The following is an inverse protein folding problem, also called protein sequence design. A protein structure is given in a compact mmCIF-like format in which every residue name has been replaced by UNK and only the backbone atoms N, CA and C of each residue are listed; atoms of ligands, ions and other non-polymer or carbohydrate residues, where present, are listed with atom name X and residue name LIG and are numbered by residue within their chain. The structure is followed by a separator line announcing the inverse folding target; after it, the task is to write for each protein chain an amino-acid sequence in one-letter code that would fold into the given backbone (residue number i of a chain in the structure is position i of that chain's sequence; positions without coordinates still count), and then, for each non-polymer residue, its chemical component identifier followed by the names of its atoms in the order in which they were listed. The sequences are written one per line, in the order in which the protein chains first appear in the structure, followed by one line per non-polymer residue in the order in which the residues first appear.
data_IF_792508552443
#
_entry.id   IF_792508552443
#
_cell.length_a   1.000
_cell.length_b   1.000
_cell.length_c   1.000
_cell.angle_alpha   90.00
_cell.angle_beta   90.00
_cell.angle_gamma   90.00
#
_symmetry.space_group_name_H-M   'P 1'
#
loop_
_entity.id
_entity.type
_entity.pdbx_description
1 polymer ?
#
# COMPACT_ATOMS: atom_id res chain seq x y z
N UNK A 1 -7.20 24.47 -19.87
CA UNK A 1 -7.75 24.17 -18.91
C UNK A 1 -6.82 24.08 -17.71
N UNK A 2 -6.74 24.87 -16.61
CA UNK A 2 -6.14 25.50 -15.96
C UNK A 2 -6.27 24.40 -14.58
N UNK A 3 -4.95 23.95 -13.71
CA UNK A 3 -5.19 22.69 -12.71
C UNK A 3 -6.13 23.20 -11.71
N UNK A 4 -7.12 24.64 -11.90
CA UNK A 4 -8.10 24.42 -11.34
C UNK A 4 -9.22 23.53 -11.32
N UNK A 5 -9.80 24.11 -12.36
CA UNK A 5 -10.62 23.45 -13.52
C UNK A 5 -10.20 21.76 -13.32
N UNK A 6 -9.47 21.74 -13.97
CA UNK A 6 -8.84 19.65 -13.81
C UNK A 6 -9.40 19.35 -12.45
N UNK A 7 -9.23 20.22 -10.90
CA UNK A 7 -9.61 19.61 -10.08
C UNK A 7 -10.89 19.50 -9.34
N UNK A 8 -11.60 20.58 -10.30
CA UNK A 8 -13.09 20.74 -10.01
C UNK A 8 -13.82 19.88 -10.85
N UNK A 9 -13.54 19.77 -12.21
CA UNK A 9 -13.88 18.17 -13.01
C UNK A 9 -13.80 17.12 -12.36
N UNK A 10 -12.57 16.57 -11.97
CA UNK A 10 -12.22 15.40 -11.15
C UNK A 10 -13.19 15.20 -9.71
N UNK A 11 -13.28 16.77 -9.12
CA UNK A 11 -14.25 16.29 -7.68
C UNK A 11 -15.46 16.26 -8.07
N UNK A 12 -16.15 16.85 -9.48
CA UNK A 12 -17.58 16.31 -10.06
C UNK A 12 -17.82 15.08 -10.91
N UNK A 13 -16.66 14.53 -11.22
CA UNK A 13 -16.58 12.81 -11.65
C UNK A 13 -17.04 12.13 -10.46
N UNK A 14 -16.06 12.28 -9.28
CA UNK A 14 -16.17 11.02 -8.44
C UNK A 14 -17.08 11.88 -7.13
N UNK A 15 -18.02 12.53 -7.81
CA UNK A 15 -18.89 13.06 -6.28
C UNK A 15 -18.51 13.83 -5.02
N UNK A 16 -17.43 14.60 -5.33
CA UNK A 16 -17.05 14.69 -4.11
C UNK A 16 -17.21 16.11 -3.68
N UNK A 17 -18.65 16.01 -3.25
CA UNK A 17 -18.98 17.27 -2.93
C UNK A 17 -18.46 18.40 -1.99
N UNK A 18 -18.22 17.55 -0.78
CA UNK A 18 -17.69 18.49 0.31
C UNK A 18 -16.30 18.98 0.06
N UNK A 19 -15.52 18.27 -0.98
CA UNK A 19 -14.17 18.92 -1.58
C UNK A 19 -14.25 19.79 -2.10
N UNK A 20 -15.27 19.70 -3.16
CA UNK A 20 -15.70 21.13 -3.96
C UNK A 20 -15.87 22.03 -3.42
N UNK A 21 -17.04 22.25 -2.45
CA UNK A 21 -17.21 23.26 -1.79
C UNK A 21 -15.77 24.16 -1.19
N UNK A 22 -14.73 23.07 -0.44
CA UNK A 22 -13.89 23.73 0.38
C UNK A 22 -12.83 24.92 -0.84
N UNK A 23 -12.49 23.70 -2.29
CA UNK A 23 -11.91 24.37 -3.53
C UNK A 23 -12.32 25.44 -3.77
N UNK A 24 -13.64 25.28 -4.26
CA UNK A 24 -14.38 26.88 -4.78
C UNK A 24 -14.57 27.83 -3.61
N UNK A 25 -14.51 27.91 -2.21
CA UNK A 25 -14.37 28.50 -1.39
C UNK A 25 -13.08 29.42 -1.28
N UNK A 26 -12.28 28.50 -1.10
CA UNK A 26 -11.13 28.96 -0.69
C UNK A 26 -9.78 28.92 -1.34
N UNK A 27 -9.94 28.18 -2.90
CA UNK A 27 -9.18 28.33 -4.04
C UNK A 27 -7.78 27.86 -3.54
N UNK A 28 -7.66 26.96 -2.38
CA UNK A 28 -6.54 26.52 -1.97
C UNK A 28 -5.60 25.73 -3.00
N UNK A 29 -4.27 26.30 -3.24
CA UNK A 29 -3.36 25.42 -4.49
C UNK A 29 -2.73 24.34 -3.75
N UNK A 30 -2.94 23.91 -2.32
CA UNK A 30 -2.34 22.87 -2.19
C UNK A 30 -3.39 21.10 -2.13
N UNK A 31 -4.44 21.91 -1.77
CA UNK A 31 -5.61 21.07 -1.99
C UNK A 31 -5.85 20.98 -3.65
N UNK A 32 -5.47 21.32 -4.52
CA UNK A 32 -5.57 21.27 -5.80
C UNK A 32 -4.67 20.28 -6.10
N UNK A 33 -3.18 20.32 -5.52
CA UNK A 33 -2.00 19.19 -5.68
C UNK A 33 -2.42 18.23 -5.40
N UNK A 34 -3.03 18.24 -4.23
CA UNK A 34 -3.67 17.00 -3.42
C UNK A 34 -4.75 15.93 -4.33
N UNK A 35 -5.32 16.82 -5.17
CA UNK A 35 -6.75 15.83 -5.83
C UNK A 35 -5.49 15.58 -7.10
N UNK A 36 -5.17 16.76 -7.78
CA UNK A 36 -4.44 15.77 -8.58
C UNK A 36 -3.65 15.01 -8.85
N UNK A 37 -2.91 14.24 -7.58
CA UNK A 37 -2.27 13.43 -6.75
C UNK A 37 -3.18 12.23 -6.79
N UNK A 38 -3.59 12.01 -6.91
CA UNK A 38 -4.98 10.94 -6.43
C UNK A 38 -5.59 10.31 -6.98
N UNK A 39 -5.38 8.83 -7.41
CA UNK A 39 -5.87 8.27 -8.48
C UNK A 39 -7.09 7.88 -7.80
N UNK A 40 -8.40 9.03 -8.30
CA UNK A 40 -9.73 8.27 -7.53
C UNK A 40 -10.95 7.24 -7.86
N UNK A 41 -10.33 6.95 -9.23
CA UNK A 41 -10.70 5.48 -10.32
C UNK A 41 -10.17 4.28 -9.51
N UNK A 42 -8.81 4.84 -8.83
CA UNK A 42 -8.50 3.33 -8.18
C UNK A 42 -9.24 3.50 -6.51
N UNK A 43 -9.32 3.84 -6.41
CA UNK A 43 -10.24 4.45 -5.12
C UNK A 43 -11.64 3.47 -5.19
N UNK A 44 -12.16 4.08 -6.26
CA UNK A 44 -13.38 3.23 -6.89
C UNK A 44 -13.26 1.95 -6.67
N UNK A 45 -12.41 1.58 -7.35
CA UNK A 45 -12.33 0.30 -7.49
C UNK A 45 -11.59 -0.80 -6.32
N UNK A 46 -10.95 -0.14 -5.67
CA UNK A 46 -10.76 -0.49 -4.36
C UNK A 46 -11.59 -0.58 -3.35
N UNK A 47 -12.66 0.17 -3.34
CA UNK A 47 -14.55 0.46 -2.60
C UNK A 47 -15.25 -1.01 -2.87
N UNK A 48 -15.50 -0.83 -4.75
CA UNK A 48 -16.13 -1.71 -4.80
C UNK A 48 -15.64 -3.40 -4.72
N UNK A 49 -14.25 -3.46 -4.70
CA UNK A 49 -13.90 -4.83 -4.32
C UNK A 49 -14.08 -5.78 -3.07
N UNK A 50 -13.92 -4.46 -2.08
CA UNK A 50 -13.93 -4.32 -0.50
C UNK A 50 -15.28 -5.37 -0.44
N UNK A 51 -16.49 -4.43 -1.08
CA UNK A 51 -18.06 -4.73 -0.59
C UNK A 51 -18.16 -6.46 -1.54
N UNK A 52 -17.57 -6.67 -2.39
CA UNK A 52 -17.63 -8.07 -3.05
C UNK A 52 -17.12 -8.62 -2.07
N UNK A 53 -15.59 -8.58 -1.57
CA UNK A 53 -14.60 -9.47 -0.45
C UNK A 53 -16.14 -9.87 0.73
N UNK A 54 -16.45 -8.51 1.28
CA UNK A 54 -16.97 -8.80 2.41
C UNK A 54 -18.38 -9.21 2.09
N UNK A 55 -19.01 -9.87 0.95
CA UNK A 55 -20.01 -10.62 0.72
C UNK A 55 -19.75 -11.90 0.37
N UNK A 56 -18.40 -12.65 0.35
CA UNK A 56 -17.55 -13.58 0.23
C UNK A 56 -18.03 -14.36 1.53
N UNK A 57 -18.73 -15.57 1.94
CA UNK A 57 -19.07 -16.51 3.09
C UNK A 57 -17.54 -17.52 2.81
N UNK A 58 -16.71 -17.05 3.65
CA UNK A 58 -15.51 -18.46 3.71
C UNK A 58 -16.29 -19.16 4.59
N UNK A 59 -16.78 -20.41 4.29
CA UNK A 59 -17.87 -21.21 4.76
C UNK A 59 -16.98 -22.88 4.07
N UNK A 60 -15.34 -22.99 3.57
CA UNK A 60 -15.23 -24.40 3.18
C UNK A 60 -13.97 -24.01 2.96
N UNK A 61 -13.04 -23.15 3.78
CA UNK A 61 -11.80 -23.13 3.42
C UNK A 61 -11.24 -24.14 3.82
N UNK A 62 -9.94 -25.12 3.63
CA UNK A 62 -8.81 -25.81 4.10
C UNK A 62 -7.89 -24.26 4.57
N UNK A 63 -7.59 -24.63 5.98
CA UNK A 63 -6.55 -23.90 6.74
C UNK A 63 -5.52 -24.88 7.01
N UNK A 64 -4.43 -25.30 6.20
CA UNK A 64 -3.48 -25.79 5.75
C UNK A 64 -2.06 -25.37 6.42
N UNK A 65 -0.86 -25.78 7.40
CA UNK A 65 0.31 -25.61 7.44
C UNK A 65 1.24 -25.39 6.06
N UNK A 66 2.03 -24.20 5.76
CA UNK A 66 2.87 -24.21 5.13
C UNK A 66 4.32 -25.12 5.56
N UNK A 67 4.36 -25.95 5.07
CA UNK A 67 5.73 -26.69 4.47
C UNK A 67 7.12 -25.96 5.24
N UNK A 68 7.64 -25.41 6.00
CA UNK A 68 8.89 -25.21 6.36
C UNK A 68 9.63 -25.84 7.10
N UNK A 69 11.26 -25.52 6.42
CA UNK A 69 12.72 -25.93 6.99
C UNK A 69 12.67 -25.04 8.26
N UNK A 70 12.57 -26.17 9.31
CA UNK A 70 13.41 -25.05 10.74
C UNK A 70 14.90 -25.14 10.73
N UNK A 71 15.24 -23.84 10.15
CA UNK A 71 16.73 -22.81 10.38
C UNK A 71 17.98 -23.96 11.35
N UNK A 72 17.35 -24.05 12.73
CA UNK A 72 17.38 -24.01 13.63
C UNK A 72 17.54 -25.52 13.93
N UNK A 73 17.57 -26.60 12.67
CA UNK A 73 17.56 -27.99 12.42
C UNK A 73 18.55 -28.47 11.07
N UNK A 74 18.72 -27.46 10.76
CA UNK A 74 20.20 -26.97 9.53
C UNK A 74 21.67 -27.79 10.16
N UNK A 75 22.03 -28.45 9.18
CA UNK A 75 23.31 -29.15 9.47
C UNK A 75 24.79 -27.64 9.65
N UNK A 76 25.54 -27.38 9.88
CA UNK A 76 26.80 -26.16 9.99
C UNK A 76 27.31 -26.38 8.36
N UNK A 77 27.35 -27.68 7.53
CA UNK A 77 27.49 -27.20 5.92
C UNK A 77 25.68 -26.57 5.36
N UNK A 78 25.05 -27.04 5.09
CA UNK A 78 24.02 -26.29 5.06
C UNK A 78 23.79 -24.72 5.64
N UNK A 79 23.95 -24.48 6.61
CA UNK A 79 24.24 -23.00 6.72
C UNK A 79 25.24 -22.05 6.35
N UNK A 80 26.74 -22.41 5.90
CA UNK A 80 27.52 -22.13 5.34
C UNK A 80 27.17 -22.33 3.96
N UNK A 81 26.20 -22.96 3.28
CA UNK A 81 25.92 -23.34 1.91
C UNK A 81 25.54 -21.77 1.43
N UNK A 82 24.13 -21.26 2.52
CA UNK A 82 23.63 -19.98 2.77
C UNK A 82 23.88 -19.26 2.66
N UNK A 83 24.61 -19.06 3.83
CA UNK A 83 25.98 -17.75 3.91
C UNK A 83 26.45 -17.20 2.98
N UNK A 84 27.28 -18.57 2.21
CA UNK A 84 27.79 -18.30 0.96
C UNK A 84 27.22 -17.49 -0.12
N UNK A 85 26.32 -18.17 -0.33
CA UNK A 85 25.16 -17.72 -1.30
C UNK A 85 24.41 -15.76 -1.05
N UNK A 86 24.59 -15.95 -0.06
CA UNK A 86 23.89 -14.22 0.40
C UNK A 86 25.04 -13.12 0.33
N UNK A 87 26.40 -13.49 0.87
CA UNK A 87 27.57 -12.93 0.79
C UNK A 87 27.92 -12.40 -0.89
N UNK A 88 27.80 -13.56 -1.88
CA UNK A 88 27.78 -13.32 -3.43
C UNK A 88 26.72 -12.99 -3.55
N UNK A 89 25.61 -12.61 -3.40
CA UNK A 89 24.66 -11.70 -3.37
C UNK A 89 24.81 -10.58 -3.79
N UNK A 90 25.38 -10.13 -2.41
CA UNK A 90 25.39 -8.66 -1.60
C UNK A 90 26.91 -8.25 -2.25
N UNK A 91 27.57 -8.89 -2.53
CA UNK A 91 29.17 -8.63 -2.99
C UNK A 91 28.34 -7.89 -4.55
N UNK A 92 28.37 -8.65 -5.32
CA UNK A 92 27.45 -8.17 -6.52
C UNK A 92 26.33 -7.48 -6.47
N UNK A 93 26.13 -6.51 -5.57
CA UNK A 93 25.36 -5.36 -5.40
C UNK A 93 23.95 -5.23 -6.10
N UNK A 94 23.48 -6.93 -5.41
CA UNK A 94 22.36 -7.42 -5.93
C UNK A 94 21.08 -7.61 -4.93
N UNK A 95 21.32 -6.83 -3.57
CA UNK A 95 20.77 -6.71 -2.63
C UNK A 95 20.08 -5.43 -1.73
N UNK A 96 18.89 -5.63 -1.86
CA UNK A 96 18.61 -4.25 -1.12
C UNK A 96 17.33 -4.52 -0.34
N UNK A 97 17.09 -3.21 0.67
CA UNK A 97 16.88 -3.48 2.20
C UNK A 97 15.59 -2.39 1.68
N UNK A 98 14.52 -2.85 1.67
CA UNK A 98 13.38 -2.09 2.02
C UNK A 98 12.75 -1.70 3.12
N UNK A 99 12.86 -0.91 4.21
CA UNK A 99 12.45 -0.54 5.39
C UNK A 99 10.81 -0.18 5.59
N UNK A 100 10.06 -1.03 5.99
CA UNK A 100 8.07 -0.35 6.05
C UNK A 100 8.22 0.13 7.21
N UNK A 101 8.74 1.78 6.97
CA UNK A 101 8.89 2.54 8.39
C UNK A 101 7.47 3.81 8.40
N UNK A 102 6.19 2.93 7.50
CA UNK A 102 5.14 4.26 7.34
C UNK A 102 3.62 3.85 8.46
N UNK A 103 4.27 3.10 9.52
CA UNK A 103 3.33 3.17 10.79
C UNK A 103 2.86 4.66 11.17
N UNK A 104 1.75 4.70 11.23
CA UNK A 104 1.12 6.03 12.09
C UNK A 104 1.45 5.46 13.97
N UNK A 105 2.00 6.39 14.65
CA UNK A 105 2.32 6.28 16.19
C UNK A 105 1.08 6.94 16.77
N UNK A 106 0.56 5.98 16.76
CA UNK A 106 -1.35 6.77 17.28
C UNK A 106 -1.55 6.12 18.76
N UNK A 107 -0.31 5.55 19.21
CA UNK A 107 -0.45 5.32 21.06
C UNK A 107 0.40 6.62 21.95
N UNK A 108 0.00 7.67 21.89
CA UNK A 108 0.64 8.00 23.29
C UNK A 108 0.73 6.69 24.44
N UNK A 109 2.28 7.05 24.59
CA UNK A 109 2.82 5.95 25.98
C UNK A 109 1.82 7.42 27.09
N UNK A 110 0.66 6.62 27.84
CA UNK A 110 0.11 7.62 29.13
C UNK A 110 0.05 6.46 29.86
#
# INVERSE_FOLDING_TARGET
MNKYEQAIEILKKYKQNRVLIELENNKNEELIKQVLSINFQQIENIKTKIEEEKQKKFANDTIEKIECIDGNKLSSEEKREYEDIGNKVIKEEKYAVVTMAGGQRNKAWT
#
